data_IF_569615719807
#
_entry.id   IF_569615719807
#
_cell.length_a   1.000
_cell.length_b   1.000
_cell.length_c   1.000
_cell.angle_alpha   90.00
_cell.angle_beta   90.00
_cell.angle_gamma   90.00
#
_symmetry.space_group_name_H-M   'P 1'
#
loop_
_entity.id
_entity.type
_entity.pdbx_description
1 polymer ?
#
# COMPACT_ATOMS: atom_id res chain seq x y z
N UNK A 1 -14.47 8.23 -27.97
CA UNK A 1 -13.19 6.67 -28.70
C UNK A 1 -12.22 7.16 -27.36
N UNK A 2 -11.68 5.55 -26.98
CA UNK A 2 -10.58 5.98 -26.54
C UNK A 2 -9.62 6.26 -27.30
N UNK A 3 -8.39 6.85 -26.84
CA UNK A 3 -7.28 6.82 -27.69
C UNK A 3 -6.57 5.81 -27.37
N UNK A 4 -6.31 4.73 -28.84
CA UNK A 4 -5.12 3.96 -28.74
C UNK A 4 -3.78 4.13 -28.36
N UNK A 5 -3.47 3.69 -27.33
CA UNK A 5 -2.05 3.37 -26.99
C UNK A 5 -0.66 3.69 -28.07
N UNK A 6 -0.39 5.13 -28.42
CA UNK A 6 0.52 5.22 -29.09
C UNK A 6 2.22 4.47 -28.57
N UNK A 7 2.00 3.52 -29.14
CA UNK A 7 3.51 2.71 -28.89
C UNK A 7 4.40 3.56 -29.05
N UNK A 8 5.40 4.39 -28.71
CA UNK A 8 6.41 5.47 -29.10
C UNK A 8 7.56 4.16 -29.43
N UNK A 9 7.70 4.16 -30.86
CA UNK A 9 8.70 3.41 -31.40
C UNK A 9 9.90 4.55 -31.70
N UNK A 10 11.07 4.29 -30.67
CA UNK A 10 12.22 5.31 -30.92
C UNK A 10 13.01 4.65 -32.20
N UNK A 11 13.65 5.08 -32.47
CA UNK A 11 14.07 4.81 -33.80
C UNK A 11 15.52 4.87 -33.17
N UNK A 12 16.01 4.04 -33.02
CA UNK A 12 17.95 4.20 -32.69
C UNK A 12 18.89 3.47 -33.58
N UNK A 13 19.78 4.20 -34.31
CA UNK A 13 20.34 3.97 -35.25
C UNK A 13 19.63 3.03 -37.00
N UNK A 14 17.84 3.79 -37.07
CA UNK A 14 17.33 2.79 -38.08
C UNK A 14 16.21 1.88 -38.05
N UNK A 15 16.47 1.20 -36.70
CA UNK A 15 16.18 -0.07 -36.38
C UNK A 15 15.29 0.14 -35.53
N UNK A 16 13.62 -0.51 -35.73
CA UNK A 16 12.34 -0.23 -34.52
C UNK A 16 13.02 -1.20 -33.35
N UNK A 17 13.12 -0.49 -32.77
CA UNK A 17 13.39 -1.04 -30.79
C UNK A 17 12.29 -0.98 -30.31
N UNK A 18 11.75 -1.73 -29.35
CA UNK A 18 10.48 -2.17 -28.36
C UNK A 18 11.15 -1.07 -27.76
N UNK A 19 10.34 -0.15 -26.63
CA UNK A 19 10.36 0.97 -25.74
C UNK A 19 11.28 0.29 -24.46
N UNK A 20 12.46 0.79 -24.12
CA UNK A 20 13.28 -0.04 -22.73
C UNK A 20 12.52 -0.14 -21.66
N UNK A 21 12.35 -0.97 -20.74
CA UNK A 21 11.11 -1.23 -19.39
C UNK A 21 11.72 -0.16 -18.79
N UNK A 22 10.48 0.26 -18.30
CA UNK A 22 10.25 1.36 -17.10
C UNK A 22 11.16 0.77 -15.97
N UNK A 23 11.92 1.88 -15.59
CA UNK A 23 12.60 1.38 -14.63
C UNK A 23 11.86 1.34 -13.54
N UNK A 24 12.37 -0.14 -12.67
CA UNK A 24 11.04 -0.40 -11.26
C UNK A 24 10.94 0.47 -10.30
N UNK A 25 11.83 1.46 -9.99
CA UNK A 25 11.70 2.48 -9.19
C UNK A 25 10.19 3.52 -9.63
N UNK A 26 10.68 3.54 -10.96
CA UNK A 26 9.62 4.42 -11.53
C UNK A 26 7.76 4.30 -11.52
N UNK A 27 8.08 2.71 -12.09
CA UNK A 27 7.05 2.32 -11.38
C UNK A 27 6.15 1.93 -10.67
N UNK A 28 6.46 1.53 -9.03
CA UNK A 28 5.96 2.24 -7.92
C UNK A 28 5.87 3.09 -7.29
N UNK A 29 6.86 4.13 -7.52
CA UNK A 29 6.25 5.89 -7.39
C UNK A 29 5.22 6.45 -8.09
N UNK A 30 4.76 5.75 -9.02
CA UNK A 30 3.63 6.01 -9.98
C UNK A 30 2.18 5.20 -9.06
N UNK A 31 2.57 3.93 -8.25
CA UNK A 31 1.80 3.62 -7.73
C UNK A 31 1.16 3.81 -6.06
N UNK A 32 2.24 4.43 -5.67
CA UNK A 32 2.02 5.39 -4.42
C UNK A 32 1.33 6.98 -4.73
N UNK A 33 1.60 7.92 -5.93
CA UNK A 33 1.04 9.14 -6.17
C UNK A 33 -0.39 8.73 -7.05
N UNK A 34 -1.22 7.34 -7.30
CA UNK A 34 -2.67 7.09 -7.58
C UNK A 34 -3.34 7.17 -6.30
N UNK A 35 -2.89 6.65 -5.57
CA UNK A 35 -3.00 6.40 -4.07
C UNK A 35 -3.68 8.28 -3.48
N UNK A 36 -4.80 8.45 -4.29
CA UNK A 36 -5.33 9.78 -3.38
C UNK A 36 -5.32 10.05 -2.13
N UNK A 37 -5.23 11.30 -1.56
CA UNK A 37 -4.72 11.73 -0.09
C UNK A 37 -5.95 11.01 1.08
N UNK A 38 -6.50 10.18 0.37
CA UNK A 38 -8.03 9.78 1.51
C UNK A 38 -7.39 8.15 1.65
N UNK A 39 -6.61 7.81 0.81
CA UNK A 39 -6.21 6.54 1.02
C UNK A 39 -4.89 5.83 1.30
N UNK A 40 -4.40 6.85 1.42
CA UNK A 40 -2.68 7.59 2.50
C UNK A 40 -3.08 7.56 3.43
N UNK A 41 -3.84 8.58 4.07
CA UNK A 41 -4.03 8.77 4.97
C UNK A 41 -5.16 7.13 6.07
N UNK A 42 -5.75 6.62 5.37
CA UNK A 42 -6.35 5.37 6.18
C UNK A 42 -5.62 4.28 6.25
N UNK A 43 -4.76 4.45 5.31
CA UNK A 43 -3.51 3.16 5.33
C UNK A 43 -2.56 3.81 6.55
N UNK A 44 -2.09 4.80 6.63
CA UNK A 44 -1.66 5.12 7.88
C UNK A 44 -1.91 5.23 9.35
N UNK A 45 -3.59 5.84 9.18
CA UNK A 45 -4.34 5.32 10.47
C UNK A 45 -4.47 3.84 10.81
N UNK A 46 -4.39 2.74 9.88
CA UNK A 46 -4.57 1.58 10.05
C UNK A 46 -3.32 0.88 10.57
N UNK A 47 -2.34 1.39 10.02
CA UNK A 47 -1.34 1.20 10.47
C UNK A 47 -0.36 1.65 12.30
N UNK A 48 -0.84 2.77 11.97
CA UNK A 48 -0.89 3.37 13.20
C UNK A 48 -1.39 2.96 14.44
N UNK A 49 -2.60 2.89 14.18
CA UNK A 49 -3.96 2.08 15.28
C UNK A 49 -3.50 0.82 15.59
N UNK A 50 -3.22 -0.12 14.46
CA UNK A 50 -2.78 -1.59 15.26
C UNK A 50 -2.31 -1.79 16.41
N UNK A 51 -1.35 -1.17 16.42
CA UNK A 51 -0.25 -1.17 18.25
C UNK A 51 -1.19 -0.69 19.34
N UNK A 52 -1.68 0.00 19.09
CA UNK A 52 -2.64 0.51 20.29
C UNK A 52 -4.05 -0.59 20.09
N UNK A 53 -4.69 -0.58 19.17
CA UNK A 53 -5.56 -1.23 19.39
C UNK A 53 -5.32 -3.35 20.20
N UNK A 54 -3.69 -3.53 19.56
CA UNK A 54 -3.28 -4.95 19.89
C UNK A 54 -3.18 -4.54 21.62
N UNK A 55 -2.25 -3.56 22.22
CA UNK A 55 -2.11 -3.66 23.73
C UNK A 55 -3.87 -3.41 24.28
N UNK A 56 -4.56 -2.70 23.90
CA UNK A 56 -5.60 -2.57 24.52
C UNK A 56 -6.46 -3.61 24.75
N UNK A 57 -6.82 -4.90 23.04
CA UNK A 57 -6.94 -5.93 23.50
C UNK A 57 -6.11 -7.02 24.44
N UNK A 58 -5.07 -6.44 24.15
CA UNK A 58 -3.77 -7.77 25.09
C UNK A 58 -4.57 -7.59 26.68
N UNK A 59 -4.59 -5.91 27.27
CA UNK A 59 -4.75 -5.72 28.41
C UNK A 59 -6.62 -6.18 29.21
N UNK A 60 -7.43 -5.71 28.16
CA UNK A 60 -8.92 -6.55 28.29
C UNK A 60 -9.10 -8.24 28.09
N UNK A 61 -7.93 -8.77 27.49
CA UNK A 61 -7.79 -10.16 27.57
C UNK A 61 -7.53 -11.01 29.09
N UNK A 62 -5.89 -10.44 29.62
CA UNK A 62 -5.41 -10.34 30.87
C UNK A 62 -6.35 -10.16 31.98
N UNK A 63 -7.45 -8.43 31.70
CA UNK A 63 -8.41 -8.75 32.77
C UNK A 63 -9.33 -9.89 33.40
N UNK A 64 -9.93 -9.74 31.78
CA UNK A 64 -11.16 -11.33 31.70
C UNK A 64 -10.40 -12.41 32.38
N UNK A 65 -8.88 -12.87 31.87
CA UNK A 65 -8.55 -14.03 32.64
C UNK A 65 -8.24 -13.64 34.34
N UNK A 66 -8.07 -12.75 34.74
CA UNK A 66 -7.77 -12.04 35.93
C UNK A 66 -9.66 -11.97 36.26
N UNK A 67 -10.37 -11.68 36.06
CA UNK A 67 -11.75 -12.17 36.60
C UNK A 67 -12.33 -13.12 36.73
N UNK A 68 -12.31 -14.04 35.54
CA UNK A 68 -12.16 -15.60 35.54
C UNK A 68 -11.67 -16.35 37.27
N UNK A 69 -10.38 -15.73 36.76
CA UNK A 69 -9.49 -16.95 37.96
C UNK A 69 -10.14 -15.87 39.24
N UNK A 70 -10.60 -14.70 39.51
CA UNK A 70 -10.88 -14.42 40.85
C UNK A 70 -12.47 -14.80 41.56
N UNK A 71 -13.56 -15.43 40.79
CA UNK A 71 -14.35 -16.16 41.14
C UNK A 71 -14.53 -16.90 41.72
N UNK A 72 -15.03 -17.44 43.23
CA UNK A 72 -14.77 -18.33 43.59
C UNK A 72 -15.57 -19.83 43.37
#
# INVERSE_FOLDING_TARGET
MAPLPQARVVRKGGIAVAPPPIPLRDRFASMEDNMGPRVRGFVAAVIGLWPVTAVVLLAFGLMWIAMLQSSP
#
